data_IF_023447553387
#
_entry.id   IF_023447553387
#
_cell.length_a   1.000
_cell.length_b   1.000
_cell.length_c   1.000
_cell.angle_alpha   90.00
_cell.angle_beta   90.00
_cell.angle_gamma   90.00
#
_symmetry.space_group_name_H-M   'P 1'
#
loop_
_entity.id
_entity.type
_entity.pdbx_description
1 polymer ?
#
# COMPACT_ATOMS: atom_id res chain seq x y z
N UNK A 1 -10.74 2.32 21.23
CA UNK A 1 -10.89 2.57 22.47
C UNK A 1 -10.94 4.11 22.92
N UNK A 2 -11.62 4.43 24.27
CA UNK A 2 -12.09 5.77 24.59
C UNK A 2 -10.89 6.29 25.06
N UNK A 3 -10.54 7.50 24.27
CA UNK A 3 -9.74 8.78 25.11
C UNK A 3 -10.02 9.26 26.35
N UNK A 4 -9.05 9.12 27.31
CA UNK A 4 -9.46 9.76 28.92
C UNK A 4 -7.91 10.19 28.68
N UNK A 5 -8.16 11.24 29.71
CA UNK A 5 -6.91 12.52 30.11
C UNK A 5 -6.02 11.91 30.38
N UNK A 6 -4.74 12.36 29.94
CA UNK A 6 -3.43 11.39 30.90
C UNK A 6 -2.99 10.29 29.90
N UNK A 7 -4.18 9.58 29.27
CA UNK A 7 -3.06 8.17 28.65
C UNK A 7 -2.52 8.22 27.58
N UNK A 8 -1.40 7.79 27.09
CA UNK A 8 -0.20 7.56 26.69
C UNK A 8 -0.39 6.77 25.39
N UNK A 9 -0.31 7.92 24.20
CA UNK A 9 -0.42 7.10 23.07
C UNK A 9 0.66 7.74 22.09
N UNK A 10 1.10 7.40 20.75
CA UNK A 10 2.04 7.55 20.00
C UNK A 10 1.35 7.79 18.32
N UNK A 11 2.20 8.70 17.65
CA UNK A 11 1.72 8.87 16.32
C UNK A 11 2.58 7.87 15.57
N UNK A 12 1.61 6.97 14.62
CA UNK A 12 1.66 5.84 14.19
C UNK A 12 2.20 6.10 12.87
N UNK A 13 2.24 7.70 12.49
CA UNK A 13 2.85 8.61 10.87
C UNK A 13 3.95 9.12 11.65
N UNK A 14 4.54 9.64 12.79
CA UNK A 14 5.03 10.34 12.80
C UNK A 14 5.75 10.28 14.52
N UNK A 15 6.92 8.81 14.06
CA UNK A 15 7.32 8.06 15.09
C UNK A 15 8.41 8.78 15.77
N UNK A 16 8.93 10.36 15.43
CA UNK A 16 9.98 11.03 16.17
C UNK A 16 9.26 11.97 16.75
N UNK A 17 8.13 11.71 17.15
CA UNK A 17 7.23 12.96 18.19
C UNK A 17 7.38 11.94 19.90
N UNK A 18 7.98 10.74 19.53
CA UNK A 18 7.41 9.80 20.16
C UNK A 18 6.47 9.70 21.32
N UNK A 19 6.55 9.41 22.77
CA UNK A 19 5.58 9.15 23.21
C UNK A 19 4.44 10.74 23.86
N UNK A 20 2.79 10.91 23.43
CA UNK A 20 2.14 11.83 23.75
C UNK A 20 1.17 11.49 24.96
N UNK A 21 1.20 12.16 25.23
CA UNK A 21 -0.01 12.55 26.39
C UNK A 21 -1.62 13.28 25.68
N UNK A 22 -2.72 12.61 26.36
CA UNK A 22 -3.77 13.05 25.97
C UNK A 22 -4.08 14.05 27.21
N UNK A 23 -4.62 15.36 26.59
CA UNK A 23 -4.12 16.61 27.10
C UNK A 23 -5.94 17.86 27.13
N UNK A 24 -6.75 16.96 26.14
CA UNK A 24 -8.14 17.75 25.97
C UNK A 24 -8.77 16.41 24.96
N UNK A 25 -10.29 16.20 24.97
CA UNK A 25 -10.55 15.15 24.41
C UNK A 25 -12.56 16.24 24.32
N UNK A 26 -12.24 16.41 23.22
CA UNK A 26 -13.67 17.03 22.39
C UNK A 26 -14.67 16.24 21.73
N UNK A 27 -15.46 16.48 21.16
CA UNK A 27 -16.74 15.89 20.67
C UNK A 27 -16.34 15.16 19.74
N UNK A 28 -15.20 15.81 18.94
CA UNK A 28 -15.26 15.18 17.18
C UNK A 28 -13.20 14.91 17.48
N UNK A 29 -12.37 15.51 18.36
CA UNK A 29 -11.27 15.72 18.29
C UNK A 29 -10.60 15.54 19.57
N UNK A 30 -9.06 14.90 19.67
CA UNK A 30 -8.38 14.66 20.51
C UNK A 30 -6.99 15.44 20.33
N UNK A 31 -6.11 16.30 21.49
CA UNK A 31 -5.32 16.69 21.60
C UNK A 31 -4.34 15.79 22.51
N UNK A 32 -2.87 15.69 21.60
CA UNK A 32 -2.09 15.07 22.00
C UNK A 32 -0.59 15.50 22.13
N UNK A 33 -0.38 16.28 23.34
CA UNK A 33 0.73 16.84 23.80
C UNK A 33 2.04 15.50 23.81
N UNK A 34 3.01 16.12 22.57
CA UNK A 34 4.35 15.29 22.44
C UNK A 34 5.46 16.01 23.39
N UNK A 35 6.10 15.54 25.17
CA UNK A 35 6.64 16.71 26.00
C UNK A 35 8.13 16.08 25.37
N UNK A 36 8.27 15.21 24.19
CA UNK A 36 10.01 15.10 23.86
C UNK A 36 9.62 16.12 22.27
N UNK A 37 9.12 16.84 21.93
CA UNK A 37 9.02 18.05 20.97
C UNK A 37 8.58 18.99 21.59
N UNK A 38 7.58 19.42 22.23
CA UNK A 38 6.68 20.33 23.06
C UNK A 38 5.70 20.50 21.84
N UNK A 39 5.23 19.12 21.29
CA UNK A 39 4.32 20.23 20.16
C UNK A 39 3.05 19.72 20.77
N UNK A 40 2.12 20.38 20.68
CA UNK A 40 0.29 19.80 20.35
C UNK A 40 0.08 19.19 19.28
N UNK A 41 -0.39 18.11 18.78
CA UNK A 41 -1.19 17.66 17.35
C UNK A 41 -2.58 17.50 17.84
N UNK A 42 -3.45 17.49 17.29
CA UNK A 42 -4.91 17.58 16.89
C UNK A 42 -5.17 16.18 15.91
N UNK A 43 -5.49 15.35 16.74
CA UNK A 43 -6.36 13.70 15.97
C UNK A 43 -7.89 14.10 16.12
N UNK A 44 -8.41 13.45 15.01
CA UNK A 44 -9.80 12.84 15.23
C UNK A 44 -10.17 11.85 15.94
N UNK A 45 -11.24 12.02 16.94
CA UNK A 45 -11.50 11.12 18.07
C UNK A 45 -11.81 9.57 17.18
N UNK A 46 -12.15 9.51 15.83
CA UNK A 46 -12.59 8.28 15.58
C UNK A 46 -11.68 8.64 14.74
N UNK A 47 -10.87 6.89 14.08
CA UNK A 47 -9.62 6.35 12.83
C UNK A 47 -8.86 7.19 13.07
N UNK A 48 -8.38 7.86 14.12
CA UNK A 48 -7.28 8.35 14.48
C UNK A 48 -6.07 7.77 14.42
N UNK A 49 -4.67 8.02 13.53
CA UNK A 49 -3.61 6.91 12.95
C UNK A 49 -2.36 7.17 14.67
N UNK A 50 -3.53 7.15 15.68
CA UNK A 50 -2.46 7.07 16.81
C UNK A 50 -3.08 5.90 17.86
N UNK A 51 -1.98 4.79 18.20
CA UNK A 51 -1.88 4.19 19.31
C UNK A 51 -1.57 4.32 20.55
N UNK A 52 -2.38 3.70 21.37
CA UNK A 52 -2.43 3.71 23.00
C UNK A 52 -1.57 2.95 23.51
N UNK A 53 -0.13 3.26 23.91
CA UNK A 53 1.03 2.48 24.59
C UNK A 53 0.67 1.28 26.08
N UNK A 54 0.76 0.57 25.82
CA UNK A 54 0.51 -0.67 26.87
C UNK A 54 1.67 -1.35 27.31
N UNK A 55 1.81 -1.88 28.26
CA UNK A 55 2.95 -2.73 29.01
C UNK A 55 2.35 -3.77 29.57
N UNK A 56 2.59 -5.24 29.35
CA UNK A 56 2.64 -6.19 30.58
C UNK A 56 3.40 -6.54 31.51
N UNK A 57 2.78 -7.02 32.10
CA UNK A 57 4.00 -7.90 33.21
C UNK A 57 4.87 -8.75 32.56
N UNK A 58 6.33 -8.32 32.99
CA UNK A 58 7.51 -8.71 32.70
C UNK A 58 8.24 -8.20 31.67
N UNK A 59 7.47 -6.49 30.95
CA UNK A 59 8.49 -5.58 30.31
C UNK A 59 9.46 -4.94 31.58
N UNK A 60 9.97 -3.90 30.85
CA UNK A 60 10.60 -2.77 31.77
C UNK A 60 10.43 -1.49 31.44
N UNK A 61 9.87 -0.47 32.18
CA UNK A 61 9.35 0.38 32.34
C UNK A 61 10.23 1.69 32.55
N UNK A 62 10.84 2.74 31.98
CA UNK A 62 11.24 4.31 31.99
C UNK A 62 10.37 4.97 32.92
N UNK A 63 10.56 5.30 33.84
CA UNK A 63 9.73 7.04 34.34
C UNK A 63 10.60 8.03 34.04
N UNK A 64 9.52 9.46 33.70
CA UNK A 64 10.46 10.37 33.48
C UNK A 64 11.35 10.86 34.04
N UNK A 65 11.78 10.69 35.48
CA UNK A 65 12.65 10.41 36.21
C UNK A 65 13.85 10.23 35.64
N UNK A 66 14.12 8.88 34.99
CA UNK A 66 15.01 8.23 34.16
C UNK A 66 14.87 7.11 35.55
N UNK A 67 14.49 6.90 36.00
CA UNK A 67 14.96 5.43 36.96
C UNK A 67 13.66 4.25 36.06
N UNK A 68 14.24 2.95 36.62
CA UNK A 68 13.55 2.14 35.71
C UNK A 68 13.05 1.07 36.33
N UNK A 69 12.20 0.16 36.17
CA UNK A 69 11.26 -0.77 37.03
C UNK A 69 10.76 -2.17 36.08
N UNK A 70 10.64 -3.22 36.62
CA UNK A 70 10.32 -4.13 35.84
C UNK A 70 8.99 -4.56 36.81
N UNK A 71 8.17 -4.68 35.09
CA UNK A 71 6.55 -4.69 35.98
C UNK A 71 5.91 -5.92 35.97
N UNK A 72 5.32 -5.87 37.32
CA UNK A 72 4.86 -7.53 37.51
C UNK A 72 3.29 -7.28 37.90
N UNK A 73 2.84 -6.15 38.04
CA UNK A 73 1.21 -5.93 37.75
C UNK A 73 1.01 -4.86 37.14
N UNK A 74 -0.37 -4.88 36.38
CA UNK A 74 -1.08 -3.66 35.87
C UNK A 74 -2.18 -3.62 36.43
N UNK A 75 -2.63 -2.27 36.76
CA UNK A 75 -3.97 -1.98 37.34
C UNK A 75 -4.80 -1.27 36.46
N UNK A 76 -5.96 -1.34 36.09
CA UNK A 76 -6.48 -0.31 35.39
C UNK A 76 -7.57 0.53 36.18
N UNK A 77 -7.75 1.74 36.68
CA UNK A 77 -8.39 2.60 37.41
C UNK A 77 -8.84 3.68 35.96
N UNK A 78 -10.16 4.19 36.59
CA UNK A 78 -11.32 5.06 35.35
C UNK A 78 -10.75 5.46 34.01
N UNK A 79 -9.47 4.33 32.78
CA UNK A 79 -9.07 3.95 32.02
C UNK A 79 -7.99 4.53 31.78
N UNK A 80 -7.34 4.74 33.25
CA UNK A 80 -6.00 5.17 33.44
C UNK A 80 -5.20 4.02 33.80
N UNK A 81 -3.96 3.55 33.42
CA UNK A 81 -2.81 2.61 33.36
C UNK A 81 -1.50 2.73 34.82
N UNK A 82 -1.90 1.56 35.46
CA UNK A 82 -0.80 1.64 36.92
C UNK A 82 -0.28 0.68 36.82
N UNK A 83 1.06 0.59 36.32
CA UNK A 83 2.06 -0.46 36.63
C UNK A 83 3.22 -0.72 38.25
N UNK A 84 2.75 -1.54 38.64
CA UNK A 84 3.51 -2.34 39.45
C UNK A 84 4.22 -3.42 39.89
N UNK A 85 5.38 -2.80 40.55
CA UNK A 85 6.17 -3.81 40.53
C UNK A 85 7.83 -3.73 41.26
N UNK A 86 9.43 -3.66 40.31
CA UNK A 86 9.97 -3.53 41.05
C UNK A 86 11.26 -2.83 40.86
N UNK A 87 11.88 -1.57 41.03
CA UNK A 87 12.83 -0.93 40.54
C UNK A 87 13.91 -1.39 40.37
N UNK A 88 14.77 -1.55 39.38
CA UNK A 88 16.56 -1.76 39.21
C UNK A 88 17.57 -1.12 39.65
N UNK A 89 17.01 -0.09 39.93
CA UNK A 89 18.49 0.76 40.57
C UNK A 89 17.92 0.39 42.22
N UNK A 90 16.78 0.84 43.22
CA UNK A 90 16.89 0.36 44.34
C UNK A 90 16.32 -1.15 44.95
N UNK A 91 16.36 -1.84 43.96
CA UNK A 91 15.31 -3.14 44.62
C UNK A 91 14.37 -2.86 44.74
N UNK A 92 13.67 -1.91 45.17
CA UNK A 92 12.58 -1.58 46.21
C UNK A 92 11.26 -2.45 45.30
N UNK A 93 10.50 -3.23 45.56
CA UNK A 93 9.37 -3.80 45.03
C UNK A 93 8.06 -3.13 46.15
N UNK A 94 7.03 -3.43 45.07
CA UNK A 94 5.73 -2.49 44.99
C UNK A 94 5.68 -1.31 44.69
N UNK A 95 6.66 -0.42 44.05
CA UNK A 95 6.88 0.81 43.21
C UNK A 95 5.16 0.80 42.45
N UNK A 96 4.59 1.79 42.31
CA UNK A 96 3.43 2.35 41.74
C UNK A 96 4.10 3.69 40.38
N UNK A 97 3.89 3.07 39.56
CA UNK A 97 4.18 4.04 38.78
C UNK A 97 2.78 4.31 37.27
N UNK A 98 2.09 5.58 37.62
CA UNK A 98 1.20 6.17 36.96
C UNK A 98 1.82 5.81 34.92
N UNK A 99 0.65 5.53 34.18
CA UNK A 99 0.81 5.74 32.78
C UNK A 99 1.52 7.43 32.58
N UNK A 100 1.01 8.28 32.90
CA UNK A 100 1.25 9.68 32.68
C UNK A 100 2.91 9.98 32.94
N UNK A 101 3.55 9.31 34.04
CA UNK A 101 4.77 9.42 34.21
C UNK A 101 5.60 8.51 33.78
N UNK A 102 5.16 7.84 32.55
CA UNK A 102 6.67 6.97 31.42
C UNK A 102 6.82 8.40 30.42
N UNK A 103 8.24 8.02 30.76
CA UNK A 103 9.35 8.40 30.23
C UNK A 103 8.66 8.55 28.30
N UNK A 104 8.61 10.28 27.82
CA UNK A 104 8.36 10.48 26.39
C UNK A 104 9.06 9.92 25.25
N UNK A 105 10.38 9.92 25.32
CA UNK A 105 11.65 9.10 24.68
C UNK A 105 11.31 8.04 23.95
N UNK A 106 10.10 6.90 24.95
CA UNK A 106 9.92 5.23 23.95
C UNK A 106 9.72 5.73 22.47
N UNK A 107 10.55 5.42 21.82
CA UNK A 107 10.11 5.10 20.21
C UNK A 107 10.44 3.55 20.38
N UNK A 108 9.23 3.45 19.91
CA UNK A 108 9.24 1.88 18.82
C UNK A 108 9.36 2.15 17.59
N UNK A 109 10.56 1.90 17.42
CA UNK A 109 11.18 1.68 15.92
C UNK A 109 11.34 0.39 15.05
N UNK A 110 11.59 -0.69 15.83
CA UNK A 110 11.25 -1.84 15.18
C UNK A 110 10.13 -2.57 14.70
N UNK A 111 9.69 -2.99 13.58
CA UNK A 111 8.70 -3.87 13.85
C UNK A 111 8.30 -4.94 14.93
N UNK A 112 9.58 -5.61 15.13
CA UNK A 112 9.19 -6.41 16.45
C UNK A 112 8.44 -6.08 17.62
N UNK A 113 9.00 -4.17 17.75
CA UNK A 113 8.46 -3.80 19.24
C UNK A 113 7.37 -3.13 19.17
N UNK A 114 6.61 -3.26 17.42
CA UNK A 114 5.88 -2.42 17.85
C UNK A 114 4.38 -3.67 17.69
N UNK A 115 4.92 -5.01 17.03
CA UNK A 115 4.03 -5.93 17.14
C UNK A 115 4.05 -6.98 18.53
N UNK A 116 5.44 -7.01 19.53
CA UNK A 116 4.98 -7.30 20.73
C UNK A 116 4.35 -6.84 21.64
N UNK A 117 4.44 -4.62 21.50
CA UNK A 117 2.91 -3.77 21.85
C UNK A 117 1.63 -3.68 21.23
N UNK A 118 1.47 -4.35 20.08
CA UNK A 118 0.23 -4.69 19.98
C UNK A 118 -0.09 -3.67 18.96
N UNK A 119 0.69 -3.02 18.46
CA UNK A 119 0.42 -1.86 17.31
C UNK A 119 0.44 -2.68 16.03
N UNK A 120 -0.48 -3.52 15.77
CA UNK A 120 -0.99 -3.98 14.72
C UNK A 120 -1.93 -2.95 14.03
N UNK A 121 -2.01 -3.29 12.36
CA UNK A 121 -3.16 -2.16 11.57
C UNK A 121 -4.22 -2.95 11.71
N UNK A 122 -5.08 -2.26 11.80
CA UNK A 122 -6.84 -2.57 12.16
C UNK A 122 -7.32 -3.44 11.43
N UNK A 123 -8.35 -3.95 12.38
CA UNK A 123 -8.94 -5.29 11.04
C UNK A 123 -9.63 -4.81 9.95
N UNK A 124 -10.53 -3.67 9.97
CA UNK A 124 -11.45 -3.08 8.71
C UNK A 124 -10.24 -2.61 7.95
N UNK A 125 -9.09 -1.91 7.90
CA UNK A 125 -8.11 -1.89 7.32
C UNK A 125 -7.50 -2.79 6.55
N UNK A 126 -7.04 -3.32 7.38
CA UNK A 126 -7.15 -5.21 6.30
C UNK A 126 -8.11 -5.68 5.78
N UNK A 127 -8.97 -5.75 6.26
CA UNK A 127 -10.33 -6.26 5.49
C UNK A 127 -10.67 -5.86 3.97
N UNK A 128 -10.34 -4.26 4.07
CA UNK A 128 -10.78 -3.51 2.83
C UNK A 128 -9.38 -3.69 1.79
N UNK A 129 -8.29 -3.43 2.44
CA UNK A 129 -7.18 -4.64 1.23
C UNK A 129 -7.62 -5.45 0.70
N UNK A 130 -8.00 -6.59 1.79
CA UNK A 130 -8.00 -7.99 1.25
C UNK A 130 -9.13 -7.91 -0.20
N UNK A 131 -10.54 -7.49 0.26
CA UNK A 131 -11.70 -7.37 -0.89
C UNK A 131 -10.97 -6.50 -1.91
N UNK A 132 -10.69 -5.43 -1.68
CA UNK A 132 -9.44 -4.74 -2.67
C UNK A 132 -9.31 -5.55 -3.79
N UNK A 133 -8.20 -6.13 -3.37
CA UNK A 133 -7.18 -7.77 -3.84
C UNK A 133 -8.18 -8.62 -4.03
N UNK A 134 -8.98 -9.03 -3.82
CA UNK A 134 -10.09 -9.83 -3.73
C UNK A 134 -10.59 -9.88 -5.52
N UNK A 135 -11.61 -8.47 -5.00
CA UNK A 135 -12.51 -7.86 -6.54
C UNK A 135 -11.12 -7.57 -7.78
N UNK A 136 -9.85 -7.06 -7.27
CA UNK A 136 -9.26 -6.71 -8.36
C UNK A 136 -8.70 -8.11 -9.18
N UNK A 137 -8.23 -8.84 -8.33
CA UNK A 137 -8.58 -10.40 -8.47
C UNK A 137 -9.27 -11.25 -9.87
N UNK A 138 -10.15 -11.15 -9.64
CA UNK A 138 -11.91 -11.64 -9.55
C UNK A 138 -11.93 -10.84 -11.43
N UNK A 139 -11.55 -9.36 -11.17
CA UNK A 139 -11.73 -8.67 -12.30
C UNK A 139 -11.21 -8.91 -13.22
N UNK A 140 -9.60 -9.41 -13.28
CA UNK A 140 -8.62 -9.36 -13.88
C UNK A 140 -8.80 -11.11 -14.53
N UNK A 141 -9.53 -11.94 -13.62
CA UNK A 141 -10.00 -13.00 -14.71
C UNK A 141 -10.88 -13.58 -15.11
N UNK A 142 -11.68 -11.70 -15.40
CA UNK A 142 -12.79 -12.00 -16.55
C UNK A 142 -12.12 -12.32 -17.76
N UNK A 143 -13.24 -12.89 -18.85
CA UNK A 143 -13.26 -13.19 -19.87
C UNK A 143 -12.54 -11.84 -20.74
N UNK A 144 -13.45 -10.73 -20.35
CA UNK A 144 -13.57 -9.26 -21.25
C UNK A 144 -12.38 -8.65 -21.02
N UNK A 145 -11.57 -9.05 -19.30
CA UNK A 145 -10.37 -8.29 -18.84
C UNK A 145 -9.79 -7.57 -20.25
N UNK A 146 -9.25 -8.30 -20.65
CA UNK A 146 -8.33 -7.82 -22.33
C UNK A 146 -8.93 -6.24 -22.67
N UNK A 147 -9.62 -6.30 -22.75
CA UNK A 147 -10.94 -5.12 -23.64
C UNK A 147 -10.61 -3.89 -22.45
N UNK A 148 -10.36 -4.26 -21.27
CA UNK A 148 -10.20 -2.82 -20.21
C UNK A 148 -9.29 -2.10 -20.97
N UNK A 149 -9.45 -0.52 -20.34
CA UNK A 149 -8.47 0.58 -20.58
C UNK A 149 -8.52 1.06 -21.85
N UNK A 150 -8.86 0.59 -22.97
CA UNK A 150 -9.19 1.08 -24.61
C UNK A 150 -9.56 2.14 -25.21
N UNK A 151 -9.35 3.05 -25.03
CA UNK A 151 -9.92 4.38 -25.78
C UNK A 151 -10.22 4.24 -27.27
N UNK A 152 -11.09 3.82 -27.02
CA UNK A 152 -11.70 3.12 -28.74
C UNK A 152 -13.10 3.00 -28.24
N UNK A 153 -14.13 3.49 -29.58
CA UNK A 153 -15.22 3.02 -29.95
C UNK A 153 -15.57 1.31 -30.11
N UNK A 154 -16.04 0.84 -29.33
CA UNK A 154 -15.98 -0.86 -29.14
C UNK A 154 -17.70 -1.05 -30.59
N UNK A 155 -16.70 -1.21 -31.53
CA UNK A 155 -17.76 -1.78 -32.56
C UNK A 155 -17.84 -3.20 -32.38
N UNK A 156 -19.18 -4.21 -32.41
CA UNK A 156 -19.88 -5.17 -31.88
C UNK A 156 -19.14 -6.24 -32.59
N UNK A 157 -18.65 -6.26 -34.31
CA UNK A 157 -17.81 -7.24 -35.13
C UNK A 157 -16.63 -7.68 -34.76
N UNK A 158 -15.50 -6.11 -34.09
CA UNK A 158 -14.32 -6.35 -33.73
C UNK A 158 -14.25 -6.89 -32.26
N UNK A 159 -15.40 -6.33 -31.33
CA UNK A 159 -15.31 -7.30 -29.74
C UNK A 159 -15.21 -8.72 -30.17
N UNK A 160 -15.98 -9.43 -31.09
CA UNK A 160 -16.03 -11.26 -30.71
C UNK A 160 -15.03 -11.11 -31.50
N UNK A 161 -14.50 -10.65 -32.40
CA UNK A 161 -13.33 -11.21 -32.82
C UNK A 161 -12.02 -10.89 -31.82
N UNK A 162 -12.02 -9.84 -31.15
CA UNK A 162 -10.94 -10.10 -30.07
C UNK A 162 -11.03 -10.40 -28.86
N UNK A 163 -12.30 -11.01 -28.44
CA UNK A 163 -12.27 -11.99 -27.80
C UNK A 163 -11.91 -13.43 -28.32
N UNK A 164 -12.29 -13.82 -29.36
CA UNK A 164 -12.32 -15.23 -29.42
C UNK A 164 -10.58 -15.26 -29.98
N UNK A 165 -10.00 -14.66 -30.47
CA UNK A 165 -8.47 -14.43 -31.22
C UNK A 165 -7.67 -13.88 -29.86
N UNK A 166 -8.52 -13.36 -29.43
CA UNK A 166 -7.49 -12.56 -27.60
C UNK A 166 -7.48 -13.79 -26.52
N UNK A 167 -8.37 -14.21 -26.45
CA UNK A 167 -8.02 -15.90 -25.23
C UNK A 167 -7.21 -17.27 -25.86
N UNK A 168 -6.78 -16.89 -27.17
CA UNK A 168 -5.69 -18.05 -27.45
C UNK A 168 -4.46 -18.17 -26.95
N UNK A 169 -4.05 -19.31 -26.79
CA UNK A 169 -2.36 -19.12 -26.08
C UNK A 169 -1.75 -18.87 -27.19
N UNK A 170 -1.95 -18.99 -27.88
CA UNK A 170 -0.97 -18.71 -29.51
C UNK A 170 -1.56 -18.48 -30.49
N UNK A 171 -2.31 -16.66 -30.67
CA UNK A 171 -3.06 -16.80 -31.70
C UNK A 171 -2.68 -16.69 -33.36
N UNK A 172 -3.04 -17.29 -33.92
CA UNK A 172 -2.59 -17.83 -35.61
C UNK A 172 -3.68 -17.08 -36.61
N UNK A 173 -4.08 -15.98 -36.82
CA UNK A 173 -5.43 -15.99 -37.33
C UNK A 173 -5.04 -14.80 -38.60
N UNK A 174 -4.93 -14.47 -39.96
CA UNK A 174 -5.47 -13.58 -40.61
C UNK A 174 -6.93 -12.67 -40.51
N UNK A 175 -6.98 -11.04 -40.53
CA UNK A 175 -7.64 -10.21 -40.32
C UNK A 175 -7.92 -10.46 -41.70
N UNK A 176 -9.48 -9.83 -42.22
CA UNK A 176 -9.14 -9.85 -43.84
C UNK A 176 -10.53 -9.05 -43.99
N UNK A 177 -10.99 -8.13 -43.20
CA UNK A 177 -12.38 -7.26 -42.77
C UNK A 177 -11.63 -6.24 -44.29
N UNK A 178 -12.93 -6.00 -45.09
CA UNK A 178 -12.74 -4.63 -45.96
C UNK A 178 -11.84 -3.60 -45.19
N UNK A 179 -11.23 -2.37 -46.25
CA UNK A 179 -10.55 -1.65 -45.81
C UNK A 179 -11.23 -0.46 -45.52
N UNK A 180 -10.71 -0.25 -44.34
CA UNK A 180 -11.47 1.05 -43.44
C UNK A 180 -11.93 0.36 -41.97
N UNK A 181 -12.91 -1.08 -42.23
CA UNK A 181 -13.10 -1.57 -41.34
C UNK A 181 -12.63 -1.52 -39.53
N UNK A 182 -11.34 -0.99 -39.42
CA UNK A 182 -10.76 -0.79 -38.36
C UNK A 182 -9.55 -2.23 -38.13
N UNK A 183 -9.08 -2.90 -39.15
CA UNK A 183 -8.72 -3.95 -38.92
C UNK A 183 -6.80 -3.50 -37.78
N UNK A 184 -6.47 -2.37 -37.65
CA UNK A 184 -5.57 -1.49 -36.75
C UNK A 184 -6.15 -2.15 -35.41
N UNK A 185 -7.23 -1.43 -34.89
CA UNK A 185 -8.41 -1.33 -33.89
C UNK A 185 -8.24 -2.74 -33.56
N UNK A 186 -8.51 -4.12 -34.31
CA UNK A 186 -9.07 -4.97 -33.85
C UNK A 186 -7.43 -5.84 -33.44
N UNK A 187 -6.62 -5.42 -34.16
CA UNK A 187 -4.66 -6.14 -33.56
C UNK A 187 -4.81 -5.52 -32.75
N UNK A 188 -4.78 -4.12 -32.38
CA UNK A 188 -4.70 -3.64 -30.90
C UNK A 188 -5.13 -4.47 -29.91
N UNK A 189 -6.48 -5.04 -30.03
CA UNK A 189 -7.23 -5.16 -28.87
C UNK A 189 -6.66 -6.59 -28.72
N UNK A 190 -6.20 -7.25 -29.56
CA UNK A 190 -5.87 -9.00 -29.08
C UNK A 190 -4.53 -9.23 -28.83
N UNK A 191 -3.80 -8.03 -28.85
CA UNK A 191 -2.29 -7.61 -28.87
C UNK A 191 -2.46 -6.93 -27.02
N UNK A 192 -3.70 -5.60 -27.04
CA UNK A 192 -3.40 -5.26 -25.57
C UNK A 192 -4.31 -6.65 -24.74
N UNK A 193 -4.92 -7.77 -24.95
CA UNK A 193 -5.23 -8.82 -24.50
C UNK A 193 -4.33 -9.75 -24.22
N UNK A 194 -3.52 -10.25 -25.30
CA UNK A 194 -2.78 -11.15 -24.88
C UNK A 194 -1.21 -10.49 -23.84
N UNK A 195 -1.41 -9.22 -23.85
CA UNK A 195 -0.09 -8.26 -22.92
C UNK A 195 -1.08 -8.43 -21.13
N UNK A 196 -2.24 -8.14 -21.31
CA UNK A 196 -2.69 -7.71 -19.97
C UNK A 196 -3.36 -9.33 -18.95
N UNK A 197 -3.13 -10.29 -20.00
CA UNK A 197 -2.98 -11.54 -19.70
C UNK A 197 -1.81 -12.42 -19.42
N UNK A 198 -0.79 -12.13 -19.75
CA UNK A 198 0.73 -12.20 -19.91
C UNK A 198 1.37 -13.16 -20.30
N UNK A 199 0.55 -13.71 -21.73
CA UNK A 199 0.42 -14.35 -22.50
C UNK A 199 1.69 -13.63 -23.58
N UNK A 200 1.58 -12.55 -23.73
CA UNK A 200 2.91 -11.92 -24.14
C UNK A 200 3.57 -10.96 -23.31
N UNK A 201 4.74 -11.07 -23.51
CA UNK A 201 5.59 -9.81 -22.95
C UNK A 201 6.37 -9.30 -23.82
N UNK A 202 6.47 -9.17 -24.95
CA UNK A 202 7.29 -8.24 -25.93
C UNK A 202 6.15 -9.03 -27.22
N UNK A 203 6.08 -7.61 -28.13
CA UNK A 203 5.42 -7.29 -29.25
C UNK A 203 6.05 -7.04 -30.47
N UNK A 204 6.53 -7.55 -31.24
CA UNK A 204 6.78 -6.88 -32.50
C UNK A 204 6.01 -6.87 -33.48
N UNK A 205 5.45 -5.19 -33.90
CA UNK A 205 4.51 -5.18 -35.43
C UNK A 205 5.82 -4.81 -36.34
N UNK A 206 5.59 -5.24 -37.62
CA UNK A 206 6.12 -5.43 -39.19
C UNK A 206 5.15 -4.92 -39.95
N UNK A 207 5.20 -3.39 -40.21
CA UNK A 207 4.47 -2.76 -41.07
C UNK A 207 5.32 -2.10 -42.42
N UNK A 208 4.20 -1.62 -43.34
CA UNK A 208 5.16 -0.55 -44.27
C UNK A 208 5.55 0.58 -43.72
N UNK A 209 6.67 1.27 -44.23
CA UNK A 209 7.53 2.59 -43.92
C UNK A 209 5.65 3.30 -43.91
N UNK A 210 4.84 3.35 -44.39
CA UNK A 210 3.99 4.41 -45.01
C UNK A 210 3.13 4.22 -43.49
N UNK A 211 2.84 2.92 -42.88
CA UNK A 211 2.22 2.89 -41.57
C UNK A 211 2.18 2.94 -40.20
N UNK A 212 4.00 3.11 -40.64
CA UNK A 212 4.76 2.79 -38.88
C UNK A 212 4.26 4.17 -38.00
N UNK A 213 4.30 5.19 -38.28
CA UNK A 213 3.59 6.59 -37.54
C UNK A 213 2.29 6.12 -37.06
N UNK A 214 0.94 6.01 -38.45
CA UNK A 214 0.04 5.36 -37.72
C UNK A 214 -0.42 4.38 -36.75
N UNK A 215 0.51 3.58 -36.49
CA UNK A 215 0.47 2.24 -35.51
C UNK A 215 1.02 2.80 -34.26
N UNK A 216 1.78 3.99 -34.36
CA UNK A 216 2.79 4.41 -33.11
C UNK A 216 1.39 4.61 -32.56
N UNK A 217 1.11 5.74 -33.19
CA UNK A 217 0.07 7.13 -32.94
C UNK A 217 -1.51 6.10 -31.91
N UNK A 218 -1.82 4.90 -32.59
CA UNK A 218 -3.15 4.08 -32.26
C UNK A 218 -2.64 3.60 -31.64
N UNK A 219 -1.32 2.98 -31.11
CA UNK A 219 -1.17 2.06 -29.70
C UNK A 219 -0.63 3.23 -28.90
N UNK A 220 -0.91 3.73 -28.72
CA UNK A 220 -0.21 4.97 -27.88
C UNK A 220 -1.47 5.60 -27.40
N UNK A 221 -2.62 6.53 -28.20
CA UNK A 221 -3.32 6.95 -28.22
C UNK A 221 -4.65 6.34 -27.46
N UNK A 222 -4.80 4.95 -28.08
CA UNK A 222 -6.36 4.40 -27.77
C UNK A 222 -5.61 3.23 -27.39
N UNK A 223 -4.50 2.69 -27.14
CA UNK A 223 -3.90 1.39 -26.12
C UNK A 223 -3.26 1.25 -25.04
N UNK A 224 -2.82 2.81 -24.72
CA UNK A 224 -1.93 3.52 -23.85
C UNK A 224 -0.07 2.21 -24.34
N UNK A 225 -0.28 1.89 -25.12
CA UNK A 225 0.97 0.68 -25.42
C UNK A 225 2.21 1.80 -26.10
N UNK A 226 3.24 1.42 -25.32
CA UNK A 226 4.21 2.64 -25.89
C UNK A 226 5.23 1.22 -26.88
N UNK A 227 5.52 1.90 -28.18
CA UNK A 227 6.36 0.90 -29.06
C UNK A 227 7.02 2.01 -29.05
N UNK A 228 8.74 1.47 -29.60
CA UNK A 228 9.61 2.11 -30.61
C UNK A 228 9.91 1.26 -31.94
N UNK A 229 10.27 2.36 -32.39
CA UNK A 229 10.76 2.33 -34.02
C UNK A 229 12.09 1.25 -33.98
N UNK A 230 12.19 0.15 -34.91
CA UNK A 230 13.43 -0.63 -35.04
C UNK A 230 13.54 -0.32 -36.25
N UNK A 231 14.58 0.88 -36.43
CA UNK A 231 15.40 0.86 -37.79
C UNK A 231 16.77 -0.06 -37.94
N UNK A 232 17.35 0.01 -39.28
CA UNK A 232 19.01 -0.64 -39.01
C UNK A 232 19.66 -0.34 -38.43
N UNK A 233 19.85 1.44 -38.06
CA UNK A 233 20.86 1.68 -37.11
C UNK A 233 20.26 1.21 -35.84
N UNK A 234 19.66 1.27 -34.81
CA UNK A 234 19.36 0.38 -33.74
C UNK A 234 19.11 -1.04 -33.48
N UNK A 235 19.44 -1.41 -34.91
CA UNK A 235 19.56 -3.03 -35.26
C UNK A 235 21.20 -3.10 -34.77
N UNK A 236 22.08 -2.42 -35.56
CA UNK A 236 23.48 -2.62 -35.97
C UNK A 236 23.50 -1.91 -33.86
N UNK A 237 23.23 -1.46 -33.01
CA UNK A 237 23.41 -1.09 -31.89
C UNK A 237 22.52 -2.44 -30.93
N UNK A 238 21.76 -2.94 -30.98
CA UNK A 238 21.79 -4.28 -30.25
C UNK A 238 22.05 -5.10 -30.20
N UNK A 239 22.31 -5.43 -31.60
CA UNK A 239 23.99 -6.06 -32.09
C UNK A 239 24.93 -6.00 -31.41
N UNK A 240 25.68 -4.65 -30.98
CA UNK A 240 26.29 -4.90 -30.02
C UNK A 240 26.19 -4.53 -28.63
N UNK A 241 24.82 -4.27 -28.10
CA UNK A 241 24.44 -4.72 -26.37
C UNK A 241 23.66 -5.98 -26.35
N UNK A 242 23.82 -6.95 -27.09
CA UNK A 242 23.24 -7.98 -27.12
C UNK A 242 24.56 -9.31 -26.64
N UNK A 243 25.42 -8.61 -25.39
CA UNK A 243 25.81 -10.19 -24.69
C UNK A 243 24.72 -10.89 -24.00
N UNK A 244 24.28 -11.66 -25.20
CA UNK A 244 23.18 -12.95 -24.97
C UNK A 244 23.90 -13.80 -23.65
N UNK A 245 23.30 -13.69 -22.42
CA UNK A 245 24.06 -15.14 -22.15
C UNK A 245 23.10 -16.53 -22.47
#
# INVERSE_FOLDING_TARGET
MPFTLGQRWISDTESELGLGTVVAVDARTVTLLFPSTGENRLYARSDSPVTRVMFNPGDTITSHDGWQMQVEEVKEENGLLTYIGTRLDTEESGVALREVFLDSKLVFSKPQDRLFAGQIDRMDRFALRYRARKYSSEQFRMPYSGLRGQRTSLIPHQLNIAHDVGRRHAPRVLLADEVGLGKTIEAGMILHQQLLSGAAERVLIIVPETLQHQWLVEMLRRFNLRFALFDDERYAEAQHDAYNP
#
